data_IF_574517164214
#
_entry.id   IF_574517164214
#
_cell.length_a   1.000
_cell.length_b   1.000
_cell.length_c   1.000
_cell.angle_alpha   90.00
_cell.angle_beta   90.00
_cell.angle_gamma   90.00
#
_symmetry.space_group_name_H-M   'P 1'
#
loop_
_entity.id
_entity.type
_entity.pdbx_description
1 polymer ?
#
# COMPACT_ATOMS: atom_id res chain seq x y z
N UNK A 1 1.74 19.42 0.04
CA UNK A 1 0.76 19.05 0.53
C UNK A 1 -0.52 18.67 0.31
N UNK A 2 -1.10 17.84 0.60
CA UNK A 2 -2.81 16.91 0.09
C UNK A 2 -3.89 17.55 0.66
N UNK A 3 -4.97 17.51 -0.58
CA UNK A 3 -5.98 18.24 -0.32
C UNK A 3 -6.56 17.72 -0.23
N UNK A 4 -7.57 17.81 0.87
CA UNK A 4 -8.55 17.15 1.82
C UNK A 4 -9.87 18.01 1.94
N UNK A 5 -10.93 17.28 1.04
CA UNK A 5 -12.24 17.57 1.45
C UNK A 5 -13.08 16.54 2.31
N UNK A 6 -13.80 17.79 3.27
CA UNK A 6 -14.50 17.24 4.48
C UNK A 6 -15.77 17.06 4.22
N UNK A 7 -16.32 16.05 4.08
CA UNK A 7 -17.98 15.70 4.12
C UNK A 7 -18.85 15.75 4.90
N UNK A 8 -19.79 16.06 5.27
CA UNK A 8 -20.56 15.50 6.85
C UNK A 8 -21.60 16.46 6.93
N UNK A 9 -22.88 15.88 7.32
CA UNK A 9 -23.72 17.24 7.95
C UNK A 9 -23.57 17.76 8.52
N UNK A 10 -23.29 17.18 9.60
CA UNK A 10 -23.10 17.74 11.10
C UNK A 10 -21.78 18.64 11.28
N UNK A 11 -21.78 20.07 11.51
CA UNK A 11 -20.79 21.02 11.45
C UNK A 11 -19.96 20.71 12.37
N UNK A 12 -20.32 20.04 13.60
CA UNK A 12 -19.50 20.16 15.10
C UNK A 12 -18.42 18.60 14.75
N UNK A 13 -18.74 17.56 13.42
CA UNK A 13 -18.09 16.64 13.20
C UNK A 13 -16.70 17.22 12.17
N UNK A 14 -17.06 18.53 11.18
CA UNK A 14 -16.09 18.47 10.31
C UNK A 14 -15.58 19.48 11.23
N UNK A 15 -15.73 20.66 12.04
CA UNK A 15 -14.73 20.82 12.85
C UNK A 15 -14.03 20.54 13.60
N UNK A 16 -13.86 18.99 14.20
CA UNK A 16 -13.25 18.37 14.35
C UNK A 16 -12.42 17.57 13.61
N UNK A 17 -12.77 17.48 12.65
CA UNK A 17 -11.54 17.32 11.64
C UNK A 17 -10.79 18.04 10.86
N UNK A 18 -11.19 19.33 11.18
CA UNK A 18 -10.27 20.49 10.91
C UNK A 18 -9.20 20.78 11.84
N UNK A 19 -9.76 20.77 13.17
CA UNK A 19 -8.73 20.58 14.07
C UNK A 19 -7.68 19.62 14.43
N UNK A 20 -7.87 18.22 13.65
CA UNK A 20 -7.02 17.15 13.87
C UNK A 20 -6.51 17.39 12.74
N UNK A 21 -6.38 17.91 11.48
CA UNK A 21 -5.70 18.31 10.12
C UNK A 21 -4.53 19.14 10.74
N UNK A 22 -4.75 20.33 11.54
CA UNK A 22 -4.52 21.24 11.57
C UNK A 22 -2.66 21.37 12.32
N UNK A 23 -2.71 19.91 12.71
CA UNK A 23 -1.51 19.34 13.34
C UNK A 23 -0.85 18.57 12.27
N UNK A 24 -1.14 18.29 11.46
CA UNK A 24 -1.33 17.39 10.38
C UNK A 24 -0.25 18.41 8.68
N UNK A 25 0.92 18.37 8.91
CA UNK A 25 1.43 19.35 7.96
C UNK A 25 1.68 18.79 6.45
N UNK A 26 1.46 17.45 6.17
CA UNK A 26 1.94 17.03 4.78
C UNK A 26 -0.19 17.27 4.50
N UNK A 27 -1.01 17.53 5.17
CA UNK A 27 -2.42 17.94 4.70
C UNK A 27 -2.79 19.13 5.02
N UNK A 28 -4.01 19.74 3.85
CA UNK A 28 -4.27 20.84 3.85
C UNK A 28 -6.04 20.62 3.79
N UNK A 29 -6.75 20.88 4.90
CA UNK A 29 -8.27 20.96 4.33
C UNK A 29 -8.36 22.19 3.19
N UNK A 30 -9.19 21.86 1.88
CA UNK A 30 -9.14 22.70 0.59
C UNK A 30 -10.99 22.83 0.98
N UNK A 31 -11.32 22.26 1.69
CA UNK A 31 -13.25 22.74 1.82
C UNK A 31 -13.62 21.79 2.47
N UNK A 32 -14.94 22.21 3.23
CA UNK A 32 -16.18 21.69 3.69
C UNK A 32 -17.28 21.33 2.77
N UNK A 33 -18.14 20.45 2.64
CA UNK A 33 -19.61 20.21 2.31
C UNK A 33 -20.31 19.98 3.34
N UNK A 34 -21.64 20.32 3.45
CA UNK A 34 -22.61 19.99 4.37
C UNK A 34 -23.51 18.85 4.06
N UNK A 35 -23.41 18.61 2.85
CA UNK A 35 -24.47 17.40 2.21
C UNK A 35 -23.33 17.31 0.41
N UNK A 36 -24.31 15.90 0.01
CA UNK A 36 -23.05 15.42 -1.37
C UNK A 36 -23.96 16.55 -2.37
N UNK A 37 -24.66 17.05 -2.46
CA UNK A 37 -24.64 18.34 -3.26
C UNK A 37 -23.91 19.38 -3.68
N UNK A 38 -23.51 19.61 -2.59
CA UNK A 38 -21.96 20.82 -2.47
C UNK A 38 -20.66 19.85 -2.20
N UNK A 39 -20.62 18.56 -1.99
CA UNK A 39 -19.90 18.20 -2.18
C UNK A 39 -19.41 17.65 -3.96
N UNK A 40 -20.28 17.47 -4.52
CA UNK A 40 -19.87 17.16 -5.72
C UNK A 40 -19.42 18.86 -6.71
N UNK A 41 -19.82 20.17 -6.11
CA UNK A 41 -19.55 21.40 -6.73
C UNK A 41 -17.91 21.60 -6.41
N UNK A 42 -17.82 21.23 -5.05
CA UNK A 42 -16.52 21.33 -3.78
C UNK A 42 -15.36 20.70 -4.78
N UNK A 43 -15.85 18.89 -5.23
CA UNK A 43 -14.81 18.05 -6.04
C UNK A 43 -14.55 18.94 -7.44
N UNK A 44 -15.42 19.28 -8.34
CA UNK A 44 -14.84 19.45 -9.36
C UNK A 44 -14.51 21.09 -9.35
N UNK A 45 -14.48 21.89 -8.36
CA UNK A 45 -13.82 23.07 -8.35
C UNK A 45 -12.81 23.46 -7.90
N UNK A 46 -12.02 22.13 -6.84
CA UNK A 46 -10.94 21.97 -5.32
C UNK A 46 -10.07 20.94 -6.55
N UNK A 47 -10.65 19.94 -7.00
CA UNK A 47 -9.85 18.76 -7.18
C UNK A 47 -9.28 17.92 -5.82
N UNK A 48 -9.83 17.78 -5.15
CA UNK A 48 -8.95 17.16 -3.42
C UNK A 48 -8.54 15.85 -3.71
N UNK A 49 -7.85 15.32 -3.21
CA UNK A 49 -6.40 14.40 -3.17
C UNK A 49 -7.18 13.57 -2.48
N UNK A 50 -7.99 13.55 -1.48
CA UNK A 50 -8.68 12.48 0.02
C UNK A 50 -10.35 13.30 -0.24
N UNK A 51 -10.86 12.83 0.28
CA UNK A 51 -12.30 12.49 1.10
C UNK A 51 -12.88 12.30 2.35
N UNK A 52 -12.42 13.06 3.77
CA UNK A 52 -13.63 12.32 4.63
C UNK A 52 -15.03 12.77 4.10
N UNK A 53 -15.43 11.60 4.17
CA UNK A 53 -16.90 11.07 3.42
C UNK A 53 -17.59 10.80 4.77
N UNK A 54 -18.47 11.67 5.45
CA UNK A 54 -19.72 10.68 6.17
C UNK A 54 -20.58 10.00 5.56
N UNK A 55 -21.07 8.61 6.02
CA UNK A 55 -21.77 7.82 5.09
C UNK A 55 -23.50 8.60 5.40
N UNK A 56 -23.83 8.76 6.58
CA UNK A 56 -24.90 8.79 7.00
C UNK A 56 -25.44 10.52 7.15
N UNK A 57 -25.44 10.93 5.53
CA UNK A 57 -26.09 12.55 4.97
C UNK A 57 -27.65 12.54 4.66
N UNK A 58 -28.17 13.32 4.93
CA UNK A 58 -29.87 13.93 4.47
C UNK A 58 -29.83 13.76 2.65
N UNK A 59 -30.58 13.39 2.09
CA UNK A 59 -30.41 13.14 0.62
C UNK A 59 -29.81 12.06 -0.20
N UNK A 60 -28.96 12.22 -0.85
CA UNK A 60 -28.01 11.07 -0.98
C UNK A 60 -26.84 10.69 -0.32
N UNK A 61 -26.92 10.24 0.05
CA UNK A 61 -25.63 9.12 1.10
C UNK A 61 -24.50 9.35 0.52
N UNK A 62 -23.26 9.30 1.54
CA UNK A 62 -21.92 8.90 1.19
C UNK A 62 -21.52 7.66 0.05
N UNK A 63 -22.30 6.76 0.52
CA UNK A 63 -22.04 5.26 -0.65
C UNK A 63 -22.05 5.79 -2.12
N UNK A 64 -23.59 6.19 -1.81
CA UNK A 64 -24.02 6.82 -3.29
C UNK A 64 -23.25 7.50 -3.76
N UNK A 65 -22.67 8.86 -3.54
CA UNK A 65 -21.67 9.71 -4.19
C UNK A 65 -20.47 8.89 -4.01
N UNK A 66 -19.68 8.01 -3.10
CA UNK A 66 -18.49 7.55 -3.29
C UNK A 66 -18.89 6.77 -5.46
N UNK A 67 -19.64 6.13 -5.11
CA UNK A 67 -20.41 5.21 -6.17
C UNK A 67 -20.34 6.07 -7.39
N UNK A 68 -20.49 7.08 -7.62
CA UNK A 68 -20.77 7.93 -8.51
C UNK A 68 -19.77 8.13 -8.72
N UNK A 69 -18.89 8.79 -8.17
CA UNK A 69 -17.40 9.57 -7.99
C UNK A 69 -16.68 8.12 -9.12
N UNK A 70 -16.79 6.89 -8.74
CA UNK A 70 -15.81 6.08 -9.17
C UNK A 70 -16.25 5.82 -10.62
N UNK A 71 -17.79 5.82 -11.08
CA UNK A 71 -17.79 6.06 -12.45
C UNK A 71 -17.54 7.09 -13.26
N UNK A 72 -17.03 8.02 -12.41
CA UNK A 72 -16.27 8.81 -13.32
C UNK A 72 -14.62 8.69 -13.90
N UNK A 73 -14.34 7.80 -13.70
CA UNK A 73 -12.79 7.04 -13.68
C UNK A 73 -11.82 7.57 -12.70
N UNK A 74 -11.58 8.67 -12.69
CA UNK A 74 -10.58 9.73 -11.66
C UNK A 74 -11.05 10.05 -10.86
N UNK A 75 -10.49 9.33 -9.68
CA UNK A 75 -11.28 9.08 -8.05
C UNK A 75 -10.54 9.36 -7.23
N UNK A 76 -10.78 10.75 -5.74
CA UNK A 76 -10.09 10.70 -5.19
C UNK A 76 -10.06 9.91 -3.61
N UNK A 77 -8.86 9.40 -3.38
CA UNK A 77 -8.61 8.24 -2.10
C UNK A 77 -10.12 8.70 -0.96
N UNK A 78 -10.89 8.05 -0.98
CA UNK A 78 -12.14 7.87 -0.15
C UNK A 78 -11.95 7.35 1.50
N UNK A 79 -12.06 8.08 2.28
CA UNK A 79 -11.84 7.43 3.85
C UNK A 79 -13.57 7.47 4.38
N UNK A 80 -13.79 6.63 4.72
CA UNK A 80 -15.56 6.97 5.51
C UNK A 80 -15.58 7.27 6.44
N UNK A 81 -15.91 8.25 7.64
CA UNK A 81 -15.89 8.74 8.82
C UNK A 81 -17.27 8.57 8.97
N UNK A 82 -17.89 7.31 9.85
CA UNK A 82 -19.37 7.13 10.56
C UNK A 82 -19.81 6.64 11.73
N UNK A 83 -20.81 6.95 12.28
CA UNK A 83 -21.21 6.56 13.88
C UNK A 83 -21.21 5.32 13.86
N UNK A 84 -21.45 4.42 12.44
CA UNK A 84 -21.70 2.96 12.51
C UNK A 84 -21.02 1.48 12.38
N UNK A 85 -19.92 0.92 13.17
CA UNK A 85 -19.52 -0.07 13.01
C UNK A 85 -20.23 -1.08 11.98
N UNK A 86 -21.66 -1.46 11.69
CA UNK A 86 -21.95 -2.39 11.08
C UNK A 86 -22.29 -1.79 9.59
N UNK A 87 -22.01 -0.47 9.25
CA UNK A 87 -22.27 -0.14 7.91
C UNK A 87 -20.59 -0.56 7.27
N UNK A 88 -19.54 -0.82 7.72
CA UNK A 88 -18.53 -1.83 7.37
C UNK A 88 -18.38 -2.51 6.47
N UNK A 89 -19.53 -3.57 6.40
CA UNK A 89 -19.63 -4.78 5.65
C UNK A 89 -20.42 -4.54 4.52
N UNK A 90 -20.99 -3.38 4.14
CA UNK A 90 -21.45 -3.13 3.09
C UNK A 90 -20.78 -2.00 2.25
N UNK A 91 -19.57 -2.40 2.87
CA UNK A 91 -18.69 -1.17 1.97
C UNK A 91 -17.62 -1.65 0.61
N UNK A 92 -18.03 -3.32 0.76
CA UNK A 92 -17.38 -4.34 -0.11
C UNK A 92 -17.20 -3.59 -1.56
N UNK A 93 -18.54 -2.67 -1.81
CA UNK A 93 -19.13 -2.38 -3.40
C UNK A 93 -18.41 -1.09 -3.65
N UNK A 94 -17.59 -0.57 -2.69
CA UNK A 94 -16.88 1.02 -2.93
C UNK A 94 -15.53 0.27 -2.53
N UNK A 95 -14.72 1.18 -3.56
CA UNK A 95 -13.31 0.40 -3.34
C UNK A 95 -12.73 2.25 -2.19
N UNK A 96 -13.05 2.19 -1.21
CA UNK A 96 -12.47 2.63 0.28
C UNK A 96 -11.51 2.63 0.54
N UNK A 97 -10.29 3.84 0.74
CA UNK A 97 -8.88 3.21 1.59
C UNK A 97 -9.21 2.84 2.76
N UNK A 98 -10.49 3.12 3.93
CA UNK A 98 -10.11 3.11 5.15
C UNK A 98 -11.76 3.67 5.63
N UNK A 99 -12.31 3.28 6.91
CA UNK A 99 -12.99 3.44 7.53
C UNK A 99 -12.51 4.06 9.24
N UNK A 100 -13.51 5.22 9.57
CA UNK A 100 -13.03 5.62 11.11
C UNK A 100 -14.39 6.13 11.62
N UNK A 101 -14.31 5.07 12.56
CA UNK A 101 -15.87 5.45 13.70
C UNK A 101 -15.77 6.48 14.46
N UNK A 102 -16.76 7.50 14.68
CA UNK A 102 -16.77 8.59 15.43
C UNK A 102 -17.16 8.13 16.76
N UNK A 103 -16.40 8.72 17.63
CA UNK A 103 -15.46 10.19 17.46
C UNK A 103 -14.27 10.09 16.84
N UNK A 104 -13.94 10.70 15.96
CA UNK A 104 -12.88 10.47 15.42
C UNK A 104 -11.28 10.89 16.24
N UNK A 105 -10.46 9.45 16.43
CA UNK A 105 -9.78 10.07 17.24
C UNK A 105 -8.16 10.43 16.01
N UNK A 106 -7.36 11.09 16.93
CA UNK A 106 -5.63 11.72 15.88
C UNK A 106 -5.37 10.15 15.30
N UNK A 107 -4.72 9.52 16.40
CA UNK A 107 -4.07 8.52 15.97
C UNK A 107 -4.90 7.29 14.32
N UNK A 108 -5.95 7.50 14.45
CA UNK A 108 -6.81 6.59 13.75
C UNK A 108 -7.07 7.34 12.67
N UNK A 109 -7.44 8.65 12.56
CA UNK A 109 -7.03 9.38 11.19
C UNK A 109 -5.92 9.48 10.59
N UNK A 110 -4.42 9.65 11.16
CA UNK A 110 -3.33 9.76 10.63
C UNK A 110 -2.97 8.36 9.87
N UNK A 111 -3.26 6.97 10.42
CA UNK A 111 -2.87 5.89 10.02
C UNK A 111 -4.13 6.05 8.47
N UNK A 112 -5.09 6.29 8.49
CA UNK A 112 -5.93 6.65 7.43
C UNK A 112 -5.44 7.08 6.74
N UNK A 113 -4.91 8.38 6.99
CA UNK A 113 -4.44 9.20 6.06
C UNK A 113 -3.23 8.49 5.19
N UNK A 114 -2.00 7.77 6.41
CA UNK A 114 -1.08 7.55 5.70
C UNK A 114 -1.43 5.88 4.71
N UNK A 115 -2.50 5.30 4.75
CA UNK A 115 -3.08 4.72 3.88
C UNK A 115 -3.24 5.45 2.10
N UNK A 116 -4.22 6.41 2.74
CA UNK A 116 -4.56 7.23 1.34
C UNK A 116 -3.15 7.75 0.70
N UNK A 117 -2.13 8.10 1.32
CA UNK A 117 -0.95 8.45 0.51
C UNK A 117 -0.61 7.20 -0.14
N UNK A 118 -0.50 6.29 0.21
CA UNK A 118 -0.27 4.86 -0.53
C UNK A 118 -0.94 4.75 -1.18
N UNK A 119 -2.15 4.68 -1.40
CA UNK A 119 -3.32 5.01 -2.38
C UNK A 119 -3.07 5.65 -3.65
N UNK A 120 -2.65 6.76 -3.37
CA UNK A 120 -2.53 7.45 -3.86
C UNK A 120 -1.23 7.56 -5.05
N UNK A 121 -0.15 6.99 -4.41
CA UNK A 121 1.54 6.58 -5.26
C UNK A 121 2.17 7.51 -4.71
N UNK A 122 1.54 8.50 -3.63
CA UNK A 122 2.70 9.94 -3.47
C UNK A 122 3.18 9.69 -1.83
N UNK A 123 3.40 8.54 -1.24
CA UNK A 123 4.21 7.84 -0.07
C UNK A 123 5.69 8.08 -0.66
N UNK A 124 6.16 9.77 -0.31
CA UNK A 124 7.93 9.01 -0.40
C UNK A 124 8.26 8.52 1.04
N UNK A 125 8.38 7.40 1.11
CA UNK A 125 9.36 6.68 2.03
C UNK A 125 8.44 5.79 3.00
N UNK A 126 7.67 5.81 3.43
CA UNK A 126 7.21 4.93 4.68
C UNK A 126 6.46 3.83 4.43
N UNK A 127 7.13 2.79 3.67
CA UNK A 127 6.49 1.44 3.26
C UNK A 127 6.40 1.10 4.71
N UNK A 128 5.06 0.77 4.88
CA UNK A 128 4.87 -0.20 6.11
C UNK A 128 6.28 -1.31 6.42
N UNK A 129 6.77 -1.02 7.71
CA UNK A 129 8.45 -1.51 7.49
C UNK A 129 7.99 -3.02 8.10
N UNK A 130 7.60 -3.55 6.85
CA UNK A 130 7.72 -5.48 7.65
C UNK A 130 8.72 -5.54 7.55
N UNK A 131 8.94 -6.27 8.37
CA UNK A 131 10.12 -6.54 8.97
C UNK A 131 10.31 -8.53 8.43
N UNK A 132 11.43 -8.85 7.94
CA UNK A 132 11.80 -10.48 8.02
C UNK A 132 12.07 -10.77 9.08
N UNK A 133 11.81 -11.29 10.27
CA UNK A 133 12.37 -11.72 11.46
C UNK A 133 13.20 -12.95 11.59
N UNK A 134 15.11 -12.83 12.30
CA UNK A 134 15.49 -13.97 12.05
C UNK A 134 16.19 -13.94 13.24
N UNK A 135 16.58 -14.92 13.69
CA UNK A 135 17.40 -15.25 14.88
C UNK A 135 19.13 -15.57 14.57
N UNK A 136 20.21 -14.79 15.09
CA UNK A 136 21.23 -15.06 14.69
C UNK A 136 22.11 -14.97 15.85
N UNK A 137 22.69 -16.04 16.33
CA UNK A 137 23.47 -16.19 17.46
C UNK A 137 22.59 -15.81 19.24
N UNK A 138 20.92 -16.28 18.91
CA UNK A 138 20.63 -15.68 20.12
C UNK A 138 19.53 -14.56 20.43
N UNK A 139 20.12 -13.50 19.35
CA UNK A 139 19.71 -12.06 18.89
C UNK A 139 18.63 -12.49 18.24
N UNK A 140 17.61 -11.50 17.95
CA UNK A 140 16.35 -11.27 17.16
C UNK A 140 16.82 -10.04 16.18
N UNK A 141 16.75 -10.56 15.07
CA UNK A 141 17.43 -9.33 14.05
C UNK A 141 16.20 -9.19 12.90
N UNK A 142 15.56 -7.60 12.86
CA UNK A 142 14.53 -7.02 11.95
C UNK A 142 15.16 -6.86 10.82
N UNK A 143 14.75 -7.51 9.94
CA UNK A 143 15.08 -7.05 8.26
C UNK A 143 14.37 -6.50 8.03
N UNK A 144 14.04 -4.78 7.39
CA UNK A 144 13.39 -4.62 6.65
C UNK A 144 12.75 -5.14 5.27
N UNK A 145 11.38 -5.27 4.78
CA UNK A 145 11.19 -6.55 3.79
C UNK A 145 11.59 -5.50 2.28
N UNK A 146 11.65 -4.22 2.65
CA UNK A 146 12.07 -3.20 1.23
C UNK A 146 13.69 -3.55 1.13
N UNK A 147 14.53 -3.76 2.32
CA UNK A 147 16.12 -3.94 1.47
C UNK A 147 16.64 -5.26 1.14
N UNK A 148 15.47 -6.31 1.53
CA UNK A 148 15.57 -7.65 1.29
C UNK A 148 15.98 -7.75 -0.47
N UNK A 149 16.91 -8.17 -1.03
CA UNK A 149 17.28 -8.73 -2.42
C UNK A 149 16.79 -9.76 -3.16
N UNK A 150 17.33 -10.56 -2.23
CA UNK A 150 16.56 -11.90 -2.44
C UNK A 150 16.52 -12.96 -1.54
N UNK A 151 15.66 -14.44 -1.66
CA UNK A 151 15.22 -15.16 -0.20
C UNK A 151 15.68 -16.71 -1.17
N UNK A 152 16.33 -17.52 -0.89
CA UNK A 152 16.61 -18.81 -1.13
C UNK A 152 16.78 -19.86 -0.59
N UNK A 153 15.88 -20.55 -0.80
CA UNK A 153 14.99 -21.90 0.20
C UNK A 153 16.65 -23.22 0.44
N UNK A 154 17.41 -23.19 0.98
CA UNK A 154 18.77 -24.19 1.17
C UNK A 154 18.33 -24.84 2.31
N UNK A 155 18.10 -26.60 1.87
CA UNK A 155 18.06 -27.35 2.91
C UNK A 155 16.93 -27.04 3.69
N UNK A 156 16.78 -26.88 4.62
CA UNK A 156 15.25 -26.28 5.31
C UNK A 156 15.04 -25.52 5.74
N UNK A 157 15.73 -24.53 5.43
CA UNK A 157 16.09 -22.54 5.92
C UNK A 157 15.71 -22.13 4.90
N UNK A 158 15.58 -20.27 5.07
CA UNK A 158 15.35 -19.41 4.01
C UNK A 158 16.13 -18.97 4.47
N UNK A 159 17.58 -18.42 2.82
CA UNK A 159 18.86 -17.85 3.42
C UNK A 159 17.89 -16.23 2.78
N UNK A 160 18.27 -15.34 4.01
CA UNK A 160 17.14 -14.13 3.29
C UNK A 160 18.62 -13.21 2.87
N UNK A 161 18.60 -13.13 1.35
CA UNK A 161 20.13 -11.70 1.20
C UNK A 161 19.42 -10.40 1.00
N UNK A 162 20.27 -9.57 1.66
CA UNK A 162 19.46 -8.08 1.90
C UNK A 162 20.92 -7.38 2.24
N UNK A 163 20.61 -6.25 2.26
CA UNK A 163 21.83 -4.51 1.30
C UNK A 163 22.71 -4.38 2.53
N UNK A 164 22.65 -5.17 3.89
CA UNK A 164 23.41 -5.20 4.48
C UNK A 164 24.16 -6.55 5.11
N UNK A 165 23.79 -7.44 4.51
CA UNK A 165 24.55 -8.95 4.23
C UNK A 165 23.80 -10.19 4.11
N UNK A 166 23.93 -11.32 5.12
CA UNK A 166 22.63 -12.51 4.62
C UNK A 166 21.79 -13.03 6.39
N UNK A 167 21.00 -13.39 6.45
CA UNK A 167 20.29 -13.96 7.34
C UNK A 167 19.59 -15.01 7.04
N UNK A 168 19.41 -16.03 7.78
CA UNK A 168 18.36 -17.35 8.05
C UNK A 168 17.64 -17.38 8.65
N UNK A 169 16.00 -18.08 8.34
CA UNK A 169 15.11 -17.52 8.63
C UNK A 169 14.11 -19.21 8.46
N UNK A 170 13.09 -19.84 9.28
CA UNK A 170 12.43 -20.74 9.12
C UNK A 170 11.48 -20.93 8.21
N UNK A 171 10.73 -19.93 7.84
CA UNK A 171 9.52 -19.29 7.29
C UNK A 171 10.02 -19.92 6.17
N UNK A 172 9.26 -20.43 5.26
CA UNK A 172 9.17 -21.00 3.67
C UNK A 172 9.04 -19.77 2.57
N UNK A 173 9.17 -20.14 1.57
CA UNK A 173 8.88 -18.88 0.49
C UNK A 173 7.93 -18.76 0.07
N UNK A 174 7.05 -19.72 0.48
CA UNK A 174 5.75 -19.87 -0.22
C UNK A 174 5.04 -19.25 1.28
N UNK A 175 4.80 -18.36 2.30
CA UNK A 175 4.59 -18.11 3.69
C UNK A 175 5.04 -16.69 3.35
N UNK A 176 6.29 -16.55 3.16
CA UNK A 176 6.66 -15.15 2.51
C UNK A 176 6.29 -14.42 1.53
N UNK A 177 5.89 -15.50 0.84
CA UNK A 177 5.40 -14.78 -0.65
C UNK A 177 3.65 -14.40 -0.64
N UNK A 178 2.88 -14.90 0.40
CA UNK A 178 1.65 -14.93 1.30
C UNK A 178 1.82 -13.56 1.71
N UNK A 179 2.67 -13.57 3.08
CA UNK A 179 3.13 -12.74 4.00
C UNK A 179 2.84 -11.13 2.76
N UNK A 180 3.78 -11.09 1.81
CA UNK A 180 4.47 -10.01 1.54
C UNK A 180 3.79 -9.80 0.29
N UNK A 181 2.72 -9.78 -0.14
CA UNK A 181 1.91 -9.61 -1.56
C UNK A 181 2.61 -8.76 -2.33
N UNK A 182 3.14 -8.71 -3.68
CA UNK A 182 3.64 -7.66 -4.59
C UNK A 182 5.03 -7.22 -4.52
N UNK A 183 5.49 -7.80 -3.32
CA UNK A 183 6.76 -7.07 -3.13
C UNK A 183 8.01 -8.42 -3.51
N UNK A 184 7.85 -9.34 -4.06
CA UNK A 184 8.62 -10.39 -4.55
C UNK A 184 7.79 -11.33 -5.47
N UNK A 185 9.26 -11.68 -6.12
CA UNK A 185 8.72 -12.03 -7.56
C UNK A 185 8.94 -13.78 -7.46
N UNK A 186 8.36 -14.92 -7.77
CA UNK A 186 8.92 -16.20 -7.71
C UNK A 186 9.54 -16.16 -9.22
N UNK A 187 10.83 -16.84 -8.97
CA UNK A 187 11.55 -16.91 -10.30
C UNK A 187 12.09 -18.34 -10.23
N UNK A 188 12.19 -19.07 -9.17
CA UNK A 188 12.42 -20.79 -8.86
C UNK A 188 11.59 -20.90 -7.73
N UNK A 189 11.39 -22.55 -8.16
CA UNK A 189 10.93 -22.96 -7.16
C UNK A 189 11.56 -23.06 -5.29
N UNK A 190 12.87 -22.51 -5.66
CA UNK A 190 13.74 -22.22 -4.21
C UNK A 190 14.41 -20.54 -4.36
N UNK A 191 13.49 -19.94 -4.96
CA UNK A 191 13.81 -18.33 -5.26
C UNK A 191 12.54 -17.66 -5.01
N UNK A 192 12.47 -16.64 -4.63
CA UNK A 192 11.87 -15.40 -4.75
C UNK A 192 13.10 -14.21 -4.84
N UNK A 193 12.89 -12.69 -5.81
CA UNK A 193 13.21 -11.93 -5.68
C UNK A 193 12.49 -10.55 -5.35
N UNK A 194 13.50 -9.47 -4.94
CA UNK A 194 12.59 -8.61 -4.36
C UNK A 194 12.24 -7.60 -6.09
N UNK A 195 11.12 -7.23 -6.50
CA UNK A 195 11.02 -6.30 -7.64
C UNK A 195 12.22 -5.65 -8.31
N UNK A 196 12.31 -4.31 -6.83
CA UNK A 196 13.20 -3.48 -6.72
C UNK A 196 14.46 -3.69 -7.27
N UNK A 197 14.92 -4.29 -7.10
CA UNK A 197 16.44 -5.23 -7.21
C UNK A 197 16.83 -5.73 -8.52
N UNK A 198 15.49 -6.18 -9.17
CA UNK A 198 16.05 -6.65 -10.40
C UNK A 198 16.72 -5.50 -11.31
N UNK A 199 17.47 -6.45 -12.43
CA UNK A 199 18.39 -5.56 -13.33
C UNK A 199 18.49 -6.08 -14.80
N UNK A 200 18.41 -7.29 -15.00
CA UNK A 200 18.10 -7.90 -16.17
C UNK A 200 17.77 -9.46 -15.95
N UNK A 201 18.24 -10.00 -16.87
CA UNK A 201 18.77 -11.28 -17.46
C UNK A 201 19.40 -12.15 -17.56
N UNK A 202 20.49 -12.86 -17.53
CA UNK A 202 21.44 -13.24 -18.62
C UNK A 202 21.28 -14.67 -18.66
N UNK A 203 22.16 -15.16 -19.68
CA UNK A 203 22.09 -16.76 -20.31
C UNK A 203 23.29 -17.04 -19.62
N UNK A 204 23.57 -18.29 -19.05
CA UNK A 204 24.66 -19.05 -18.89
C UNK A 204 25.19 -19.85 -20.17
N UNK A 205 26.66 -20.01 -20.41
CA UNK A 205 27.00 -20.78 -21.05
C UNK A 205 26.61 -21.98 -20.97
N UNK A 206 25.87 -22.41 -19.90
CA UNK A 206 25.26 -23.97 -19.85
C UNK A 206 23.59 -23.62 -20.80
N UNK A 207 23.35 -22.49 -20.83
CA UNK A 207 22.10 -22.35 -21.89
C UNK A 207 21.12 -22.32 -20.36
N UNK A 208 21.47 -22.25 -18.72
CA UNK A 208 20.54 -21.83 -17.67
C UNK A 208 20.13 -20.33 -18.39
N UNK A 209 19.11 -19.90 -17.74
CA UNK A 209 18.23 -18.29 -17.47
C UNK A 209 18.77 -17.74 -16.24
N UNK A 210 19.51 -16.68 -15.88
CA UNK A 210 19.69 -16.30 -14.36
C UNK A 210 19.20 -14.82 -14.53
N UNK A 211 18.52 -14.22 -13.18
CA UNK A 211 18.71 -12.97 -13.02
C UNK A 211 19.55 -12.39 -12.51
N UNK A 212 20.22 -11.19 -12.88
CA UNK A 212 20.91 -9.75 -12.14
C UNK A 212 20.12 -9.19 -11.50
N UNK A 213 20.45 -9.44 -10.18
CA UNK A 213 20.08 -8.87 -9.13
C UNK A 213 20.98 -7.04 -8.87
N UNK A 214 20.55 -6.14 -8.02
CA UNK A 214 21.66 -5.21 -7.36
C UNK A 214 21.81 -5.50 -6.39
N UNK A 215 23.30 -5.22 -5.99
CA UNK A 215 23.10 -5.12 -4.17
C UNK A 215 23.91 -6.75 -3.89
N UNK A 216 24.09 -7.65 -5.08
CA UNK A 216 24.28 -8.99 -4.64
C UNK A 216 25.24 -9.87 -5.60
N UNK A 217 26.08 -10.64 -5.48
CA UNK A 217 27.08 -11.24 -6.48
C UNK A 217 25.86 -12.49 -7.13
N UNK A 218 24.79 -12.97 -5.82
CA UNK A 218 23.58 -14.19 -6.03
C UNK A 218 22.57 -13.90 -7.67
N UNK A 219 23.24 -14.65 -8.30
CA UNK A 219 21.88 -14.65 -9.67
C UNK A 219 21.18 -16.08 -9.62
N UNK A 220 20.06 -16.16 -9.03
CA UNK A 220 19.45 -17.08 -8.55
C UNK A 220 18.76 -17.71 -10.06
N UNK A 221 18.49 -18.95 -10.81
CA UNK A 221 18.26 -19.38 -11.92
C UNK A 221 16.79 -19.38 -11.91
N UNK A 222 16.34 -19.20 -13.24
CA UNK A 222 14.81 -18.83 -13.56
C UNK A 222 14.55 -19.42 -14.12
N UNK A 223 13.08 -20.29 -13.34
CA UNK A 223 12.71 -21.75 -14.23
C UNK A 223 12.23 -21.22 -15.59
N UNK A 224 11.64 -22.11 -16.21
CA UNK A 224 11.39 -22.30 -18.05
C UNK A 224 9.91 -21.35 -18.21
N UNK A 225 9.54 -21.87 -17.07
CA UNK A 225 7.83 -20.81 -17.33
C UNK A 225 7.86 -19.41 -16.91
N UNK A 226 8.53 -19.18 -16.02
CA UNK A 226 8.90 -17.48 -15.53
C UNK A 226 10.00 -16.63 -15.82
N UNK A 227 9.61 -17.10 -17.31
CA UNK A 227 10.82 -16.20 -17.93
C UNK A 227 10.27 -15.35 -18.65
N UNK A 228 8.94 -15.68 -19.48
CA UNK A 228 8.10 -14.46 -20.32
C UNK A 228 7.71 -13.44 -19.21
N UNK A 229 7.34 -14.19 -17.75
CA UNK A 229 6.72 -13.01 -16.57
C UNK A 229 7.73 -12.19 -16.44
N UNK A 230 9.01 -12.84 -16.50
CA UNK A 230 10.26 -11.39 -16.00
C UNK A 230 10.13 -10.68 -17.24
N UNK A 231 10.65 -11.18 -18.43
CA UNK A 231 10.75 -10.31 -19.45
C UNK A 231 9.68 -9.23 -19.40
N UNK A 232 8.27 -9.64 -19.43
CA UNK A 232 6.94 -8.12 -19.65
C UNK A 232 7.89 -7.40 -18.15
N UNK A 233 7.97 -7.94 -16.45
CA UNK A 233 8.18 -6.88 -15.66
C UNK A 233 9.34 -6.25 -15.64
N UNK A 234 10.43 -6.50 -17.06
CA UNK A 234 11.38 -5.60 -16.62
C UNK A 234 11.18 -4.52 -17.97
N UNK A 235 10.07 -4.61 -18.92
CA UNK A 235 9.53 -4.06 -19.75
C UNK A 235 8.66 -3.07 -19.07
N UNK A 236 8.27 -3.18 -18.10
CA UNK A 236 7.06 -2.29 -17.52
C UNK A 236 8.36 -1.56 -16.51
N UNK A 237 9.53 -1.62 -16.10
CA UNK A 237 10.47 -1.00 -14.92
C UNK A 237 11.18 -0.27 -16.01
N UNK A 238 11.26 -0.25 -17.15
CA UNK A 238 12.20 0.55 -18.42
C UNK A 238 11.00 1.58 -18.83
#
# INVERSE_FOLDING_TARGET
MLNILIIDDEKPARDRLCRLLDDMPKFQVAGEAANSTAALECIRELSPDILLLDISMPGMDGMSLARTLQAGGASPAIIFCTAYQDQALNAFEVEAVDYLVKPVRAERLEKSLEKALRFLGREEGRKEDHYVRSSVGGKVVLTPVHRVICLLSEDKYTTVIHEKGTTVIDESLTELEQKYPGMFFRVHRNALISRKHLRGLQRTSEGQTQVLLSGTDRQPEVSRRNISSLRKLLSDIS
#
